data_IF_607753387870
#
_entry.id   IF_607753387870
#
_cell.length_a   1.000
_cell.length_b   1.000
_cell.length_c   1.000
_cell.angle_alpha   90.00
_cell.angle_beta   90.00
_cell.angle_gamma   90.00
#
_symmetry.space_group_name_H-M   'P 1'
#
loop_
_entity.id
_entity.type
_entity.pdbx_description
1 polymer ?
#
# COMPACT_ATOMS: atom_id res chain seq x y z
N UNK A 1 -8.99 32.21 -52.35
CA UNK A 1 -8.26 32.49 -51.43
C UNK A 1 -8.39 32.84 -49.49
N UNK A 2 -8.85 33.52 -49.67
CA UNK A 2 -9.90 33.87 -48.18
C UNK A 2 -10.62 32.68 -47.74
N UNK A 3 -11.41 31.68 -48.14
CA UNK A 3 -11.52 30.97 -47.48
C UNK A 3 -11.24 29.63 -47.17
N UNK A 4 -9.58 29.75 -47.58
CA UNK A 4 -8.87 28.41 -47.26
C UNK A 4 -7.82 28.80 -46.38
N UNK A 5 -7.68 30.54 -45.82
CA UNK A 5 -7.08 31.02 -44.89
C UNK A 5 -7.68 30.68 -43.76
N UNK A 6 -9.33 30.80 -43.82
CA UNK A 6 -9.65 30.50 -42.59
C UNK A 6 -10.16 29.19 -42.18
N UNK A 7 -9.83 28.33 -43.03
CA UNK A 7 -10.06 26.60 -42.68
C UNK A 7 -8.77 26.49 -41.80
N UNK A 8 -7.56 26.51 -42.89
CA UNK A 8 -6.30 26.63 -41.94
C UNK A 8 -6.21 27.46 -40.85
N UNK A 9 -6.45 28.38 -40.30
CA UNK A 9 -6.57 29.15 -39.03
C UNK A 9 -7.68 28.42 -37.98
N UNK A 10 -8.64 27.82 -38.44
CA UNK A 10 -9.47 26.63 -37.63
C UNK A 10 -8.66 25.37 -37.05
N UNK A 11 -8.45 24.98 -38.17
CA UNK A 11 -7.39 23.67 -38.02
C UNK A 11 -6.16 23.66 -37.20
N UNK A 12 -5.55 24.98 -36.87
CA UNK A 12 -4.75 25.14 -35.75
C UNK A 12 -5.13 25.66 -35.09
N UNK A 13 -6.12 25.96 -34.58
CA UNK A 13 -7.04 25.90 -33.02
C UNK A 13 -7.31 24.87 -32.33
N UNK A 14 -7.59 23.89 -33.45
CA UNK A 14 -8.85 22.24 -32.94
C UNK A 14 -7.10 21.54 -32.36
N UNK A 15 -5.44 21.72 -33.31
CA UNK A 15 -5.02 21.08 -32.77
C UNK A 15 -3.94 21.31 -31.44
N UNK A 16 -4.00 22.83 -31.30
CA UNK A 16 -3.69 23.18 -29.75
C UNK A 16 -4.31 23.29 -28.59
N UNK A 17 -5.86 22.71 -28.63
CA UNK A 17 -6.37 22.20 -27.76
C UNK A 17 -5.87 21.00 -26.97
N UNK A 18 -5.12 20.27 -27.67
CA UNK A 18 -4.76 18.63 -27.31
C UNK A 18 -3.73 18.68 -26.33
N UNK A 19 -2.63 19.70 -26.00
CA UNK A 19 -1.47 19.48 -25.48
C UNK A 19 -1.21 21.06 -24.69
N UNK A 20 -2.51 21.21 -23.74
CA UNK A 20 -1.92 22.05 -22.50
C UNK A 20 -2.28 21.50 -21.73
N UNK A 21 -1.69 20.13 -21.15
CA UNK A 21 -1.13 19.89 -19.83
C UNK A 21 0.43 21.03 -19.37
N UNK A 22 -0.15 21.64 -19.00
CA UNK A 22 0.96 23.12 -18.93
C UNK A 22 1.81 22.83 -18.03
N UNK A 23 2.89 22.42 -18.58
CA UNK A 23 4.43 22.59 -18.07
C UNK A 23 4.34 23.36 -17.01
N UNK A 24 4.39 22.49 -15.39
CA UNK A 24 4.88 22.93 -14.62
C UNK A 24 3.58 22.86 -13.62
N UNK A 25 2.83 22.15 -14.27
CA UNK A 25 1.77 21.49 -13.07
C UNK A 25 2.69 20.76 -11.55
N UNK A 26 1.85 21.67 -10.33
CA UNK A 26 3.00 20.60 -9.47
C UNK A 26 2.13 19.54 -8.52
N UNK A 27 2.62 18.40 -8.27
CA UNK A 27 1.61 17.29 -8.22
C UNK A 27 2.44 16.93 -6.74
N UNK A 28 1.38 16.76 -5.52
CA UNK A 28 2.30 16.54 -3.85
C UNK A 28 1.81 14.90 -4.50
N UNK A 29 3.00 14.27 -3.71
CA UNK A 29 3.21 12.97 -3.85
C UNK A 29 3.10 12.71 -2.08
N UNK A 30 1.75 11.85 -1.36
CA UNK A 30 1.76 11.77 0.32
C UNK A 30 1.69 10.39 0.26
N UNK A 31 2.44 9.92 1.03
CA UNK A 31 2.30 8.59 1.58
C UNK A 31 2.09 8.19 2.85
N UNK A 32 2.04 7.33 3.49
CA UNK A 32 1.58 6.87 4.59
C UNK A 32 3.27 7.26 6.04
N UNK A 33 4.14 7.29 5.19
CA UNK A 33 5.11 7.53 5.71
C UNK A 33 6.58 7.99 4.46
N UNK A 34 7.29 8.35 5.15
CA UNK A 34 8.83 8.39 3.92
C UNK A 34 10.11 7.90 4.08
N UNK A 35 10.00 6.71 4.63
CA UNK A 35 10.67 5.68 4.99
C UNK A 35 10.63 4.43 4.79
N UNK A 36 9.97 3.42 4.93
CA UNK A 36 9.26 2.35 4.37
C UNK A 36 9.64 2.24 2.71
N UNK A 37 10.62 0.67 2.38
CA UNK A 37 10.76 0.97 1.04
C UNK A 37 9.91 0.55 -0.03
N UNK A 38 8.59 0.10 0.31
CA UNK A 38 7.54 0.42 -0.68
C UNK A 38 7.23 1.69 -0.98
N UNK A 39 7.14 3.13 -0.02
CA UNK A 39 6.94 4.04 -0.85
C UNK A 39 7.91 5.00 -1.60
N UNK A 40 9.13 4.48 -1.02
CA UNK A 40 10.67 4.73 -1.50
C UNK A 40 10.57 4.35 -2.98
N UNK A 41 9.90 3.08 -3.58
CA UNK A 41 9.79 2.17 -5.00
C UNK A 41 8.90 3.24 -5.29
N UNK A 42 7.67 3.53 -4.91
CA UNK A 42 6.76 4.21 -5.77
C UNK A 42 6.79 5.54 -6.28
N UNK A 43 7.51 6.13 -5.05
CA UNK A 43 8.27 7.83 -5.31
C UNK A 43 9.26 7.09 -6.56
N UNK A 44 9.93 6.33 -6.48
CA UNK A 44 10.95 6.58 -7.84
C UNK A 44 10.33 6.02 -8.86
N UNK A 45 9.01 5.46 -9.19
CA UNK A 45 8.13 5.33 -9.93
C UNK A 45 7.60 6.58 -10.99
N UNK A 46 6.98 7.96 -9.63
CA UNK A 46 6.12 8.67 -9.66
C UNK A 46 6.99 9.69 -10.38
N UNK A 47 8.37 9.50 -10.04
CA UNK A 47 9.60 10.31 -10.26
C UNK A 47 10.00 10.31 -11.87
N UNK A 48 9.59 9.04 -12.64
CA UNK A 48 10.07 9.08 -13.48
C UNK A 48 9.43 9.15 -14.81
N UNK A 49 7.85 8.94 -14.02
CA UNK A 49 6.55 9.08 -14.76
C UNK A 49 6.36 11.01 -15.19
N UNK A 50 6.65 11.50 -13.96
CA UNK A 50 7.02 12.80 -14.11
C UNK A 50 7.57 13.77 -15.53
N UNK A 51 8.70 13.07 -15.25
CA UNK A 51 9.83 13.50 -16.33
C UNK A 51 9.44 13.31 -17.45
N UNK A 52 8.73 11.89 -17.49
CA UNK A 52 8.00 11.31 -18.91
C UNK A 52 6.79 12.67 -19.76
N UNK A 53 6.09 13.04 -18.25
CA UNK A 53 4.85 13.99 -18.85
C UNK A 53 5.61 15.72 -18.65
N UNK A 54 6.44 15.97 -18.12
CA UNK A 54 6.75 17.48 -18.15
C UNK A 54 6.59 18.35 -16.84
N UNK A 55 5.67 17.32 -15.95
CA UNK A 55 5.27 17.83 -14.74
C UNK A 55 6.30 17.67 -13.33
N UNK A 56 5.87 18.37 -12.22
CA UNK A 56 6.61 18.07 -10.97
C UNK A 56 5.76 17.49 -10.24
N UNK A 57 6.53 16.20 -9.30
CA UNK A 57 5.90 14.94 -8.25
C UNK A 57 6.89 16.13 -7.49
N UNK A 58 6.15 16.01 -6.15
CA UNK A 58 7.13 16.10 -4.92
C UNK A 58 6.44 15.55 -3.81
N UNK A 59 7.44 14.80 -3.15
CA UNK A 59 7.22 13.57 -2.25
C UNK A 59 7.14 14.21 -1.21
N UNK A 60 6.40 14.15 -0.33
CA UNK A 60 5.58 15.18 0.98
C UNK A 60 5.21 14.26 1.67
N UNK A 61 5.75 13.13 1.97
CA UNK A 61 5.48 12.47 3.38
C UNK A 61 5.49 12.79 4.45
N UNK A 62 5.28 12.28 5.53
CA UNK A 62 5.39 12.43 7.24
C UNK A 62 6.48 11.22 7.16
N UNK A 63 7.53 11.61 8.44
CA UNK A 63 8.47 10.36 8.62
C UNK A 63 7.72 9.17 9.44
N UNK A 64 6.55 9.22 9.74
CA UNK A 64 5.88 8.13 10.40
C UNK A 64 4.90 8.34 10.37
N UNK A 65 4.10 7.38 10.37
CA UNK A 65 2.84 6.16 9.93
C UNK A 65 1.89 7.33 11.41
N UNK A 66 1.76 8.44 11.01
CA UNK A 66 0.85 9.51 12.02
C UNK A 66 0.00 9.94 11.17
N UNK A 67 -1.45 10.27 11.14
CA UNK A 67 -2.69 10.73 10.48
C UNK A 67 -2.34 12.37 10.68
N UNK A 68 -1.95 13.12 11.85
CA UNK A 68 -1.84 14.10 11.88
C UNK A 68 -0.87 14.85 11.34
N UNK A 69 0.29 14.57 10.99
CA UNK A 69 1.57 14.44 9.87
C UNK A 69 0.89 14.69 8.72
N UNK A 70 0.38 13.43 8.60
CA UNK A 70 -0.24 13.12 6.81
C UNK A 70 -1.13 14.79 6.93
N UNK A 71 -2.27 14.71 7.49
CA UNK A 71 -3.26 15.97 7.42
C UNK A 71 -2.03 17.36 6.85
N UNK A 72 -1.02 17.10 7.68
CA UNK A 72 -0.25 18.53 7.43
C UNK A 72 0.31 18.51 6.22
N UNK A 73 0.59 17.37 5.78
CA UNK A 73 1.12 17.24 4.61
C UNK A 73 0.22 17.79 3.38
N UNK A 74 -1.36 17.26 3.75
CA UNK A 74 -2.40 17.46 2.54
C UNK A 74 -2.00 19.34 2.70
N UNK A 75 -2.39 20.15 4.02
CA UNK A 75 -2.90 21.13 4.32
C UNK A 75 -1.28 22.37 3.59
N UNK A 76 -0.28 21.32 3.74
CA UNK A 76 0.58 22.07 2.86
C UNK A 76 1.05 22.02 1.54
N UNK A 77 0.24 21.04 1.30
CA UNK A 77 0.31 20.79 -0.66
C UNK A 77 -0.69 22.07 -0.53
N UNK A 78 -1.94 22.14 -0.53
CA UNK A 78 -2.80 23.11 -0.85
C UNK A 78 -2.30 24.94 -0.57
N UNK A 79 -1.78 24.51 0.86
CA UNK A 79 -1.57 25.88 0.35
C UNK A 79 -0.24 26.37 0.07
N UNK A 80 0.80 25.41 -1.03
CA UNK A 80 1.75 25.52 -1.78
C UNK A 80 1.79 25.78 -3.20
N UNK A 81 0.11 25.59 -3.20
CA UNK A 81 -1.10 25.59 -4.81
C UNK A 81 -0.36 24.39 -5.63
N UNK A 82 -0.14 23.31 -5.00
CA UNK A 82 -0.41 21.98 -6.05
C UNK A 82 -1.86 22.01 -6.40
N UNK A 83 -1.59 21.25 -7.96
CA UNK A 83 -2.80 21.17 -8.35
C UNK A 83 -3.49 20.07 -8.36
N UNK A 84 -2.77 18.89 -7.99
CA UNK A 84 -3.20 17.39 -7.89
C UNK A 84 -2.26 16.85 -6.45
N UNK A 85 -3.05 15.83 -5.97
CA UNK A 85 -2.03 15.34 -4.89
C UNK A 85 -2.41 14.17 -5.24
N UNK A 86 -1.99 12.77 -5.08
CA UNK A 86 -1.39 11.41 -5.50
C UNK A 86 -1.40 11.11 -3.34
N UNK A 87 -2.47 10.66 -3.25
CA UNK A 87 -2.17 10.14 -1.42
C UNK A 87 -2.69 8.27 -1.52
N UNK A 88 -1.89 7.99 -0.40
CA UNK A 88 -2.41 6.56 0.48
C UNK A 88 -2.08 7.04 1.70
N UNK A 89 -3.81 7.14 2.10
CA UNK A 89 -4.32 7.16 3.57
C UNK A 89 -4.04 6.10 4.54
N UNK A 90 -3.31 6.75 5.74
CA UNK A 90 -2.81 5.72 6.10
C UNK A 90 -4.42 5.50 7.51
N UNK A 91 -5.40 6.88 7.56
CA UNK A 91 -6.62 6.74 8.42
C UNK A 91 -7.63 7.12 7.41
N UNK A 92 -8.13 6.06 6.34
CA UNK A 92 -9.28 6.55 5.89
C UNK A 92 -10.27 8.26 6.47
N UNK A 93 -10.74 7.81 7.51
CA UNK A 93 -11.65 8.80 8.48
C UNK A 93 -10.58 9.96 8.42
N UNK A 94 -9.34 9.58 9.40
CA UNK A 94 -9.10 10.69 9.79
C UNK A 94 -8.41 11.69 8.69
N UNK A 95 -8.21 11.52 7.56
CA UNK A 95 -7.64 12.57 6.66
C UNK A 95 -8.95 12.89 5.97
N UNK A 96 -10.10 12.64 5.16
CA UNK A 96 -11.15 12.93 4.91
C UNK A 96 -11.43 14.45 4.95
N UNK A 97 -11.57 14.75 6.13
CA UNK A 97 -11.75 16.61 6.37
C UNK A 97 -10.82 17.04 5.30
N UNK A 98 -9.49 17.01 5.39
CA UNK A 98 -8.53 18.03 5.02
C UNK A 98 -8.99 17.57 3.15
N UNK A 99 -8.93 16.46 3.05
CA UNK A 99 -8.81 15.67 1.88
C UNK A 99 -10.64 16.73 0.90
N UNK A 100 -11.32 17.15 2.14
CA UNK A 100 -12.48 17.57 1.30
C UNK A 100 -11.95 19.25 1.24
N UNK A 101 -11.49 19.83 2.38
CA UNK A 101 -10.99 21.20 1.90
C UNK A 101 -10.51 20.95 0.64
N UNK A 102 -9.14 20.45 0.64
CA UNK A 102 -8.38 20.12 -0.96
C UNK A 102 -9.18 20.74 -1.98
N UNK A 103 -10.11 19.39 -2.18
CA UNK A 103 -10.81 19.86 -3.25
C UNK A 103 -12.29 20.90 -3.41
N UNK A 104 -12.29 21.54 -2.04
CA UNK A 104 -12.95 22.53 -2.48
C UNK A 104 -12.59 23.54 -2.54
N UNK A 105 -11.05 23.36 -2.09
CA UNK A 105 -9.60 24.90 -2.98
C UNK A 105 -9.51 23.94 -4.53
N UNK A 106 -10.45 23.65 -4.98
CA UNK A 106 -9.84 22.66 -6.53
C UNK A 106 -8.83 22.16 -7.13
N UNK A 107 -8.00 21.17 -5.87
CA UNK A 107 -7.20 20.09 -6.09
C UNK A 107 -7.46 18.98 -6.22
N UNK A 108 -7.25 18.56 -6.64
CA UNK A 108 -7.51 16.76 -7.29
C UNK A 108 -6.95 15.87 -6.75
N UNK A 109 -7.99 15.02 -6.25
CA UNK A 109 -6.98 13.78 -5.73
C UNK A 109 -7.04 11.99 -6.29
N UNK A 110 -6.04 11.80 -6.26
CA UNK A 110 -5.70 10.38 -6.53
C UNK A 110 -5.42 9.56 -5.59
N UNK A 111 -6.12 8.76 -5.59
CA UNK A 111 -5.42 7.28 -4.73
C UNK A 111 -4.37 6.08 -5.04
N UNK A 112 -3.47 6.11 -4.09
CA UNK A 112 -2.60 4.73 -4.80
C UNK A 112 -2.78 4.00 -3.49
N UNK A 113 -2.88 2.63 -3.52
CA UNK A 113 -2.67 1.96 -2.68
C UNK A 113 -3.95 1.76 -1.58
N UNK A 114 -3.88 2.55 -0.54
CA UNK A 114 -5.17 2.79 0.45
C UNK A 114 -5.96 4.01 0.01
N UNK A 115 -7.16 3.73 -0.21
CA UNK A 115 -7.86 5.41 0.00
C UNK A 115 -8.32 5.72 0.90
N UNK A 116 -9.00 6.79 0.66
CA UNK A 116 -9.43 7.43 1.85
C UNK A 116 -11.21 7.86 1.51
N UNK A 117 -12.12 8.09 2.14
CA UNK A 117 -13.67 8.10 1.88
C UNK A 117 -13.97 9.86 1.37
N UNK A 118 -13.22 10.14 0.67
CA UNK A 118 -13.17 11.22 -0.20
C UNK A 118 -13.32 10.79 -1.63
N UNK A 119 -14.45 11.60 -2.63
CA UNK A 119 -14.24 11.28 -4.04
C UNK A 119 -12.94 11.56 -4.82
N UNK A 120 -12.35 10.97 -5.42
CA UNK A 120 -11.37 11.52 -6.19
C UNK A 120 -11.57 10.80 -7.64
N UNK A 121 -10.83 11.24 -8.35
CA UNK A 121 -10.45 11.32 -9.98
C UNK A 121 -9.87 9.52 -10.39
N UNK A 122 -9.34 9.00 -9.58
CA UNK A 122 -8.99 7.53 -9.63
C UNK A 122 -8.44 7.14 -8.81
N UNK A 123 -8.77 5.83 -8.44
CA UNK A 123 -7.72 4.57 -7.18
C UNK A 123 -6.91 3.92 -8.21
N UNK A 124 -5.76 3.72 -7.43
CA UNK A 124 -4.70 2.71 -8.31
C UNK A 124 -4.49 1.91 -7.03
N UNK A 125 -5.38 0.36 -6.69
CA UNK A 125 -4.71 -0.41 -5.59
C UNK A 125 -5.32 -1.85 -5.78
N UNK A 126 -4.50 -3.02 -5.41
CA UNK A 126 -4.24 -4.27 -5.48
C UNK A 126 -6.20 -4.73 -4.87
N UNK A 127 -6.28 -5.92 -5.38
CA UNK A 127 -7.24 -6.04 -5.25
C UNK A 127 -6.58 -6.91 -3.37
N UNK A 128 -6.77 -6.18 -2.45
CA UNK A 128 -6.15 -6.41 -1.11
C UNK A 128 -7.27 -7.98 -0.81
N UNK A 129 -8.32 -8.05 -0.91
CA UNK A 129 -9.15 -8.61 -0.13
C UNK A 129 -8.97 -10.28 -1.10
N UNK A 130 -8.79 -10.17 -2.29
CA UNK A 130 -8.53 -11.36 -2.96
C UNK A 130 -6.92 -11.93 -2.92
N UNK A 131 -6.39 -10.63 -2.59
CA UNK A 131 -4.46 -11.11 -2.15
C UNK A 131 -4.62 -11.95 -1.03
N UNK A 132 -5.08 -11.06 0.09
CA UNK A 132 -5.10 -11.80 1.87
C UNK A 132 -5.38 -12.84 1.55
N UNK A 133 -6.82 -13.47 0.35
CA UNK A 133 -7.48 -14.70 0.85
C UNK A 133 -6.32 -15.74 0.41
N UNK A 134 -5.59 -14.83 -0.75
CA UNK A 134 -4.75 -15.94 -1.50
C UNK A 134 -3.17 -16.41 -0.74
N UNK A 135 -3.00 -15.26 0.26
CA UNK A 135 -1.93 -15.50 1.27
C UNK A 135 -2.58 -16.38 2.67
N UNK A 136 -3.59 -16.57 2.97
CA UNK A 136 -4.36 -17.74 3.55
C UNK A 136 -4.16 -19.03 3.04
N UNK A 137 -4.35 -19.02 1.98
CA UNK A 137 -4.75 -20.52 1.29
C UNK A 137 -3.17 -20.79 1.17
N UNK A 138 -2.28 -19.66 0.86
CA UNK A 138 -1.25 -20.52 0.59
C UNK A 138 -0.24 -20.71 2.06
N UNK A 139 -0.78 -19.88 3.15
CA UNK A 139 0.00 -20.85 4.38
C UNK A 139 -1.20 -21.86 4.52
N UNK A 140 -2.00 -21.76 4.79
CA UNK A 140 -2.58 -23.37 4.52
C UNK A 140 -2.17 -24.50 3.84
N UNK A 141 -1.97 -24.94 2.92
CA UNK A 141 -0.64 -25.19 2.24
C UNK A 141 0.46 -25.55 2.48
N UNK A 142 1.43 -24.46 3.34
CA UNK A 142 2.44 -24.82 3.84
C UNK A 142 2.51 -25.60 5.05
N UNK A 143 1.15 -24.88 5.48
CA UNK A 143 0.97 -26.21 7.21
C UNK A 143 0.51 -27.34 6.67
N UNK A 144 -0.15 -27.60 5.91
CA UNK A 144 -0.77 -28.85 5.24
C UNK A 144 0.73 -29.99 4.99
N UNK A 145 1.45 -29.45 4.30
CA UNK A 145 2.91 -30.01 3.82
C UNK A 145 3.94 -30.25 4.89
N UNK A 146 4.11 -29.16 6.06
CA UNK A 146 4.62 -29.67 7.13
C UNK A 146 3.81 -30.84 7.86
N UNK A 147 2.90 -31.37 7.73
CA UNK A 147 1.85 -32.36 8.48
C UNK A 147 0.59 -31.74 9.91
N UNK A 148 1.22 -30.29 9.88
CA UNK A 148 -0.04 -29.40 10.80
C UNK A 148 -1.13 -29.27 10.52
N UNK A 149 -1.90 -30.14 10.95
CA UNK A 149 -3.66 -29.80 10.35
C UNK A 149 -4.51 -28.56 11.49
N UNK A 150 -4.00 -28.31 12.11
CA UNK A 150 -4.61 -27.34 13.14
C UNK A 150 -3.70 -26.65 14.53
N UNK A 151 -4.31 -25.84 14.73
CA UNK A 151 -3.36 -25.00 15.69
C UNK A 151 -3.54 -23.37 15.59
N UNK A 152 -2.83 -22.73 16.51
CA UNK A 152 -3.07 -21.11 16.63
C UNK A 152 -2.31 -20.33 15.44
N UNK A 153 -2.84 -19.06 15.02
CA UNK A 153 -2.27 -18.41 13.84
C UNK A 153 -2.22 -17.07 14.53
N UNK A 154 -1.05 -16.54 14.37
CA UNK A 154 -1.11 -14.70 14.65
C UNK A 154 -1.26 -14.04 13.67
N UNK A 155 -1.34 -12.93 13.91
CA UNK A 155 -1.85 -11.51 12.56
C UNK A 155 -0.45 -10.35 13.03
N UNK A 156 0.05 -10.17 12.37
CA UNK A 156 0.74 -8.21 12.58
C UNK A 156 0.14 -7.73 11.72
N UNK A 157 -0.06 -6.73 11.96
CA UNK A 157 -0.85 -6.02 10.94
C UNK A 157 -0.04 -4.33 11.49
N UNK A 158 -0.52 -3.22 10.41
CA UNK A 158 -0.27 -1.81 10.67
C UNK A 158 -0.98 -1.29 11.73
N UNK A 159 -2.39 -0.88 11.56
CA UNK A 159 -3.19 -0.41 12.82
C UNK A 159 -4.40 -0.92 12.28
N UNK A 160 -5.77 -0.40 12.78
CA UNK A 160 -7.26 -1.12 12.51
C UNK A 160 -7.74 0.00 11.57
N UNK A 161 -7.64 0.35 11.42
CA UNK A 161 -7.97 1.76 9.78
C UNK A 161 -7.26 1.69 8.69
N UNK A 162 -6.44 1.40 8.14
CA UNK A 162 -5.61 1.50 7.19
C UNK A 162 -6.31 0.44 6.51
N UNK A 163 -6.68 1.04 4.87
CA UNK A 163 -7.38 0.52 4.15
C UNK A 163 -7.15 -1.00 3.55
N UNK A 164 -6.02 -1.11 3.17
CA UNK A 164 -4.91 -1.77 2.10
C UNK A 164 -5.47 -3.06 3.19
N UNK A 165 -4.26 -3.02 4.85
CA UNK A 165 -3.67 -3.60 5.25
C UNK A 165 -4.96 -4.53 6.48
N UNK A 166 -6.26 -3.64 6.51
CA UNK A 166 -7.58 -4.19 6.72
C UNK A 166 -8.06 -5.55 6.08
N UNK A 167 -8.17 -5.25 4.44
CA UNK A 167 -8.39 -5.82 4.03
C UNK A 167 -8.18 -7.29 3.58
N UNK A 168 -6.51 -7.21 3.29
CA UNK A 168 -5.53 -8.34 3.48
C UNK A 168 -6.10 -9.29 4.35
N UNK A 169 -6.11 -8.82 5.94
CA UNK A 169 -6.74 -9.31 6.94
C UNK A 169 -8.15 -9.93 6.65
N UNK A 170 -8.87 -9.11 6.36
CA UNK A 170 -10.26 -9.87 5.99
C UNK A 170 -10.42 -11.52 4.96
N UNK A 171 -9.72 -11.05 4.08
CA UNK A 171 -9.10 -11.89 2.95
C UNK A 171 -8.28 -13.26 3.54
N UNK A 172 -7.65 -12.58 4.20
CA UNK A 172 -7.03 -13.98 4.86
C UNK A 172 -7.32 -15.01 6.26
N UNK A 173 -8.46 -14.02 7.16
CA UNK A 173 -9.41 -14.84 7.69
C UNK A 173 -10.24 -16.13 7.13
N UNK A 174 -10.99 -15.17 6.13
CA UNK A 174 -11.48 -16.08 5.66
C UNK A 174 -11.42 -17.17 4.32
N UNK A 175 -9.68 -17.46 4.25
CA UNK A 175 -9.49 -19.00 3.91
C UNK A 175 -9.45 -19.61 5.15
N UNK A 176 -9.46 -19.12 6.39
CA UNK A 176 -9.78 -20.30 7.68
C UNK A 176 -10.92 -20.50 7.70
N UNK A 177 -11.73 -20.12 6.98
CA UNK A 177 -13.53 -20.76 7.46
C UNK A 177 -13.80 -22.02 7.12
N UNK A 178 -13.90 -22.25 8.40
CA UNK A 178 -14.14 -23.96 8.19
C UNK A 178 -13.21 -24.93 8.02
N UNK A 179 -12.11 -24.24 8.69
CA UNK A 179 -10.99 -25.00 9.24
C UNK A 179 -10.44 -25.69 10.81
N UNK A 180 -9.68 -26.01 11.15
CA UNK A 180 -9.37 -26.48 12.42
C UNK A 180 -8.52 -25.35 12.96
N UNK A 181 -7.49 -24.41 12.28
CA UNK A 181 -7.03 -23.38 12.73
C UNK A 181 -8.13 -21.94 13.54
N UNK A 182 -7.33 -21.74 14.71
CA UNK A 182 -7.40 -20.66 14.88
C UNK A 182 -6.87 -19.58 14.70
N UNK A 183 -7.30 -18.80 14.45
CA UNK A 183 -6.70 -17.32 14.23
C UNK A 183 -6.98 -16.13 15.22
N UNK A 184 -5.89 -16.04 16.03
CA UNK A 184 -5.69 -15.05 17.36
C UNK A 184 -6.32 -13.59 16.80
N UNK A 185 -6.45 -12.84 17.86
CA UNK A 185 -6.69 -11.49 18.09
C UNK A 185 -5.15 -10.85 17.21
N UNK A 186 -5.82 -9.92 16.00
CA UNK A 186 -4.76 -9.16 15.77
C UNK A 186 -3.65 -8.21 16.74
N UNK A 187 -2.63 -8.23 16.36
CA UNK A 187 -1.41 -7.14 16.82
C UNK A 187 -1.14 -6.25 15.86
N UNK A 188 -0.99 -5.09 16.56
CA UNK A 188 -0.30 -3.64 15.64
C UNK A 188 1.19 -3.34 15.96
N UNK A 189 1.99 -3.50 15.11
CA UNK A 189 3.25 -3.28 14.98
C UNK A 189 3.39 -2.04 14.24
N UNK A 190 2.23 -1.00 13.94
CA UNK A 190 2.36 0.30 13.30
C UNK A 190 3.32 0.13 11.56
N UNK A 191 3.68 -1.29 11.34
CA UNK A 191 4.08 -0.93 10.31
C UNK A 191 6.09 -0.98 10.58
N UNK A 192 6.43 -0.81 11.62
CA UNK A 192 7.55 -1.21 12.17
C UNK A 192 7.97 -2.12 12.17
N UNK A 193 9.34 -2.68 11.99
CA UNK A 193 9.67 -4.43 11.70
C UNK A 193 10.14 -4.05 13.03
N UNK A 194 10.60 -3.96 14.04
CA UNK A 194 11.16 -4.23 15.27
C UNK A 194 9.57 -4.19 16.32
N UNK A 195 8.96 -3.92 16.12
CA UNK A 195 7.82 -3.85 16.91
C UNK A 195 7.05 -5.05 16.43
N UNK A 196 6.97 -4.85 15.15
CA UNK A 196 6.50 -6.67 14.52
C UNK A 196 7.15 -7.79 14.92
N UNK A 197 8.85 -7.61 14.96
CA UNK A 197 9.27 -8.72 15.27
C UNK A 197 8.82 -9.34 16.88
N UNK A 198 8.86 -8.20 18.10
CA UNK A 198 8.69 -8.49 19.33
C UNK A 198 7.40 -9.05 19.23
N UNK A 199 6.51 -8.50 18.57
CA UNK A 199 4.84 -8.99 18.60
C UNK A 199 5.05 -10.41 18.04
N UNK A 200 5.84 -10.81 16.88
CA UNK A 200 5.77 -12.22 16.08
C UNK A 200 6.87 -13.25 17.35
N UNK A 201 8.04 -12.66 18.41
CA UNK A 201 8.56 -13.71 19.40
C UNK A 201 7.80 -13.76 20.25
N UNK A 202 6.75 -13.02 20.50
CA UNK A 202 5.54 -12.94 21.36
C UNK A 202 4.53 -14.12 21.35
N UNK A 203 4.30 -14.11 19.54
CA UNK A 203 3.70 -15.55 19.34
C UNK A 203 3.95 -16.63 19.18
N UNK A 204 5.72 -16.83 18.77
CA UNK A 204 5.90 -17.94 18.74
C UNK A 204 6.41 -18.62 20.00
N UNK A 205 6.40 -17.89 21.39
CA UNK A 205 6.31 -18.42 22.62
C UNK A 205 5.58 -18.62 23.25
N UNK A 206 4.08 -18.80 22.41
CA UNK A 206 2.44 -18.50 22.17
C UNK A 206 3.00 -20.00 21.90
N UNK A 207 3.13 -20.68 21.22
CA UNK A 207 2.90 -21.95 20.45
C UNK A 207 2.02 -21.93 18.99
N UNK A 208 2.34 -20.47 18.28
CA UNK A 208 1.46 -20.76 16.96
C UNK A 208 2.12 -21.33 16.11
N UNK A 209 1.48 -21.74 15.07
CA UNK A 209 1.81 -22.71 14.02
C UNK A 209 2.04 -22.09 12.68
N UNK A 210 1.74 -20.83 13.12
CA UNK A 210 1.22 -19.72 11.71
C UNK A 210 1.70 -18.38 12.13
N UNK A 211 2.70 -16.97 11.14
CA UNK A 211 2.27 -15.71 11.55
C UNK A 211 2.15 -15.24 9.97
N UNK A 212 0.83 -14.40 9.94
CA UNK A 212 0.41 -13.32 9.24
C UNK A 212 1.32 -12.03 9.15
N UNK A 213 1.78 -11.62 8.35
CA UNK A 213 2.11 -10.02 8.46
C UNK A 213 1.20 -9.31 7.01
N UNK A 214 0.25 -8.26 7.49
CA UNK A 214 -0.31 -7.22 6.64
C UNK A 214 0.23 -6.67 5.56
N UNK A 215 2.02 -5.94 5.72
CA UNK A 215 2.70 -5.13 5.35
C UNK A 215 3.89 -5.51 5.13
N UNK A 216 5.16 -5.24 4.46
CA UNK A 216 6.44 -5.07 4.23
C UNK A 216 6.99 -5.08 5.62
N UNK A 217 6.62 -4.25 6.34
CA UNK A 217 7.10 -3.81 7.82
C UNK A 217 6.81 -4.76 8.93
N UNK A 218 5.86 -5.30 8.69
CA UNK A 218 5.19 -6.42 9.94
C UNK A 218 6.07 -8.01 9.20
N UNK A 219 6.05 -8.19 7.73
CA UNK A 219 6.74 -9.55 7.25
C UNK A 219 8.35 -9.35 7.60
N UNK A 220 8.82 -8.40 7.53
CA UNK A 220 10.22 -8.11 7.79
C UNK A 220 10.32 -8.57 9.45
N UNK A 221 9.64 -7.80 10.10
CA UNK A 221 9.83 -8.36 11.60
C UNK A 221 9.29 -9.86 11.94
N UNK A 222 7.94 -10.55 11.12
CA UNK A 222 7.99 -11.66 11.14
C UNK A 222 9.11 -12.26 11.05
N UNK A 223 9.87 -12.42 9.74
CA UNK A 223 11.04 -12.95 9.22
C UNK A 223 12.29 -13.06 10.30
N UNK A 224 12.17 -12.06 10.93
CA UNK A 224 13.43 -11.97 11.63
C UNK A 224 13.22 -12.61 12.92
N UNK A 225 11.89 -12.60 13.69
CA UNK A 225 11.61 -13.40 15.10
C UNK A 225 11.65 -14.92 14.22
N UNK A 226 10.96 -15.43 13.43
CA UNK A 226 11.55 -16.81 12.78
C UNK A 226 12.78 -17.21 13.32
N UNK A 227 13.49 -16.14 12.35
CA UNK A 227 15.16 -16.74 12.12
C UNK A 227 15.97 -16.13 13.55
N UNK A 228 15.30 -15.49 14.38
CA UNK A 228 16.33 -15.76 15.77
C UNK A 228 15.79 -16.67 16.17
N UNK A 229 14.41 -17.09 16.42
CA UNK A 229 14.27 -18.18 18.15
C UNK A 229 14.86 -19.51 17.41
N UNK A 230 15.04 -19.61 15.79
CA UNK A 230 15.81 -21.30 15.27
C UNK A 230 14.92 -21.45 14.27
N UNK A 231 15.30 -22.68 14.30
CA UNK A 231 14.02 -24.27 13.33
C UNK A 231 12.88 -24.46 14.67
N UNK A 232 11.88 -23.47 14.65
CA UNK A 232 10.71 -23.87 15.43
C UNK A 232 9.30 -24.24 14.57
N UNK A 233 9.61 -24.29 13.25
CA UNK A 233 8.56 -25.28 12.42
C UNK A 233 7.20 -23.95 12.44
N UNK A 234 7.41 -22.58 12.47
CA UNK A 234 6.41 -21.22 12.74
C UNK A 234 6.21 -21.13 10.96
N UNK A 235 5.34 -21.32 10.15
CA UNK A 235 4.80 -20.70 8.85
C UNK A 235 4.95 -19.08 8.80
N UNK A 236 5.74 -18.36 8.37
CA UNK A 236 5.89 -17.19 8.33
C UNK A 236 4.91 -16.77 6.88
N UNK A 237 4.01 -16.10 6.74
CA UNK A 237 3.43 -15.57 5.37
C UNK A 237 2.78 -13.85 5.40
N UNK A 238 3.49 -13.55 4.45
CA UNK A 238 3.24 -11.99 4.52
C UNK A 238 3.68 -11.17 2.84
N UNK A 239 3.17 -9.90 2.89
CA UNK A 239 3.26 -8.47 1.60
C UNK A 239 4.43 -8.50 2.23
N UNK A 240 4.91 -8.02 0.54
CA UNK A 240 5.82 -7.14 -0.44
C UNK A 240 7.09 -7.86 -0.72
N UNK A 241 8.23 -7.43 -0.64
CA UNK A 241 9.47 -7.94 -1.02
C UNK A 241 10.31 -7.54 0.04
N UNK A 242 10.35 -8.20 1.04
CA UNK A 242 11.67 -7.70 2.20
C UNK A 242 12.71 -8.36 2.03
N UNK A 243 13.85 -7.15 2.49
CA UNK A 243 15.52 -7.34 2.25
C UNK A 243 15.87 -8.20 3.78
N UNK A 244 14.90 -9.30 3.99
CA UNK A 244 15.30 -10.19 5.08
C UNK A 244 15.73 -11.91 4.40
N UNK A 245 17.01 -12.01 4.71
CA UNK A 245 17.73 -12.53 4.47
C UNK A 245 16.88 -14.18 4.69
N UNK A 246 16.57 -14.96 3.01
CA UNK A 246 15.99 -16.12 3.09
C UNK A 246 16.25 -17.33 4.17
N UNK A 247 15.83 -17.34 5.39
CA UNK A 247 15.65 -18.57 5.88
C UNK A 247 16.06 -19.25 5.06
N UNK A 248 17.05 -20.22 5.37
CA UNK A 248 17.71 -21.71 4.99
C UNK A 248 16.63 -22.49 5.20
N UNK A 249 15.66 -23.61 4.63
CA UNK A 249 14.87 -24.49 4.94
C UNK A 249 13.51 -23.92 5.79
N UNK A 250 12.66 -22.86 5.28
CA UNK A 250 12.02 -22.41 5.47
C UNK A 250 10.93 -21.66 4.48
N UNK A 251 10.35 -22.04 3.92
CA UNK A 251 9.98 -21.40 2.56
C UNK A 251 8.80 -20.04 2.76
N UNK A 252 9.59 -19.07 3.06
CA UNK A 252 8.05 -18.11 3.09
C UNK A 252 7.84 -17.64 1.47
N UNK A 253 6.68 -18.46 0.95
CA UNK A 253 5.98 -17.93 -0.27
C UNK A 253 5.75 -16.28 0.18
N UNK A 254 6.58 -15.82 -0.19
CA UNK A 254 6.19 -14.26 -1.20
C UNK A 254 5.29 -14.48 -2.10
N UNK A 255 4.16 -13.81 -1.91
CA UNK A 255 2.72 -13.84 -2.93
C UNK A 255 3.08 -12.61 -3.14
N UNK A 256 4.02 -12.63 -4.31
CA UNK A 256 4.40 -11.77 -5.51
C UNK A 256 3.20 -11.13 -5.98
N UNK A 257 2.07 -10.96 -6.07
CA UNK A 257 1.53 -10.04 -6.86
C UNK A 257 2.01 -8.65 -7.38
N UNK A 258 2.31 -8.35 -7.89
CA UNK A 258 3.23 -7.32 -9.15
C UNK A 258 1.84 -7.32 -9.56
N UNK A 259 1.66 -5.68 -8.80
CA UNK A 259 0.83 -5.27 -9.94
C UNK A 259 0.96 -4.63 -11.01
N UNK A 260 1.06 -5.44 -11.87
CA UNK A 260 0.78 -4.97 -13.52
C UNK A 260 0.01 -3.66 -13.44
N UNK A 261 -0.55 -2.64 -13.72
CA UNK A 261 -1.48 -1.57 -13.95
C UNK A 261 -2.27 -2.70 -15.31
N UNK A 262 -3.48 -2.75 -15.16
CA UNK A 262 -4.46 -3.21 -16.54
C UNK A 262 -4.43 -2.22 -16.98
N UNK A 263 -4.04 -1.90 -18.43
CA UNK A 263 -4.19 -0.74 -19.66
C UNK A 263 -5.74 -1.43 -19.99
N UNK A 264 -6.65 -1.11 -19.49
CA UNK A 264 -7.91 -1.23 -19.64
C UNK A 264 -8.30 0.25 -20.23
N UNK A 265 -8.14 0.38 -21.33
CA UNK A 265 -8.99 1.37 -22.55
C UNK A 265 -9.05 2.25 -22.14
N UNK A 266 -8.77 2.71 -23.29
CA UNK A 266 -9.10 4.13 -24.28
C UNK A 266 -10.72 3.39 -24.44
#
# INVERSE_FOLDING_TARGET
MKKIVALLLSLCLVLGAASAMAAGEKIALITMDSIDQHWITLNEGAQKAAEELGVTVTFMSPNTKDDAQQIECVNNAVAGGYQAIIVAANGPDAISSALNEAVEAGVKIVYVDSPANVEAEATFSTDNQAAGKTAGEEMIKALTAAGITSGDIGIVNVNAATDSTVKREAGFRSAFEGTDYNILETQYGEGDAAKSQTIAENYITQGVVGIFGGNEGSTTGIGNAIKASGDTGVIGVGFDKSDAPEPHQGRLPAVHHGSEPRRDGL
#
